data_IF_907582726585
#
_entry.id   IF_907582726585
#
_cell.length_a   1.000
_cell.length_b   1.000
_cell.length_c   1.000
_cell.angle_alpha   90.00
_cell.angle_beta   90.00
_cell.angle_gamma   90.00
#
_symmetry.space_group_name_H-M   'P 1'
#
loop_
_entity.id
_entity.type
_entity.pdbx_description
1 polymer ?
#
# COMPACT_ATOMS: atom_id res chain seq x y z
N UNK A 1 -14.73 -27.15 66.31
CA UNK A 1 -14.33 -26.22 65.51
C UNK A 1 -13.88 -27.15 64.30
N UNK A 2 -13.92 -28.41 64.21
CA UNK A 2 -13.50 -29.41 62.52
C UNK A 2 -14.62 -29.19 61.92
N UNK A 3 -16.09 -29.55 62.22
CA UNK A 3 -16.86 -28.85 60.83
C UNK A 3 -16.78 -27.70 59.86
N UNK A 4 -15.72 -26.35 60.38
CA UNK A 4 -15.87 -24.96 59.90
C UNK A 4 -14.29 -25.43 58.92
N UNK A 5 -13.43 -26.25 58.94
CA UNK A 5 -12.38 -26.32 58.63
C UNK A 5 -12.55 -27.58 57.72
N UNK A 6 -13.52 -28.38 57.34
CA UNK A 6 -14.47 -29.24 56.16
C UNK A 6 -14.64 -28.28 55.04
N UNK A 7 -15.32 -26.79 55.66
CA UNK A 7 -15.98 -26.67 54.71
C UNK A 7 -15.34 -25.26 53.72
N UNK A 8 -14.30 -25.05 54.49
CA UNK A 8 -13.02 -24.15 53.86
C UNK A 8 -12.32 -25.07 52.96
N UNK A 9 -12.26 -26.19 53.10
CA UNK A 9 -11.40 -27.14 52.13
C UNK A 9 -11.77 -27.37 51.03
N UNK A 10 -13.90 -27.69 50.89
CA UNK A 10 -14.53 -27.82 49.71
C UNK A 10 -14.40 -26.88 49.41
N UNK A 11 -14.77 -25.71 49.88
CA UNK A 11 -14.60 -24.56 48.79
C UNK A 11 -13.07 -24.17 48.21
N UNK A 12 -12.39 -24.45 48.71
CA UNK A 12 -10.86 -24.32 47.98
C UNK A 12 -10.63 -25.37 47.08
N UNK A 13 -10.78 -26.12 47.29
CA UNK A 13 -10.87 -27.37 46.05
C UNK A 13 -11.83 -27.36 44.70
N UNK A 14 -13.10 -26.94 45.60
CA UNK A 14 -13.55 -26.32 44.35
C UNK A 14 -13.69 -25.16 43.49
N UNK A 15 -12.71 -23.94 44.20
CA UNK A 15 -12.16 -23.15 43.36
C UNK A 15 -10.61 -23.32 42.50
N UNK A 16 -10.07 -24.22 43.10
CA UNK A 16 -8.91 -24.59 42.19
C UNK A 16 -9.19 -25.80 41.31
N UNK A 17 -10.39 -26.37 41.68
CA UNK A 17 -10.66 -27.16 40.33
C UNK A 17 -11.41 -27.16 39.03
N UNK A 18 -12.07 -25.59 39.45
CA UNK A 18 -12.86 -24.91 38.18
C UNK A 18 -11.51 -23.45 37.76
N UNK A 19 -10.61 -23.14 37.87
CA UNK A 19 -9.53 -22.60 37.64
C UNK A 19 -8.51 -24.05 37.15
N UNK A 20 -8.72 -24.59 37.36
CA UNK A 20 -7.52 -26.15 36.54
C UNK A 20 -8.37 -26.15 35.00
N UNK A 21 -9.73 -26.37 35.25
CA UNK A 21 -10.76 -26.40 34.05
C UNK A 21 -10.64 -25.63 33.26
N UNK A 22 -10.59 -24.43 33.68
CA UNK A 22 -10.69 -23.26 33.02
C UNK A 22 -9.73 -23.02 32.11
N UNK A 23 -8.18 -23.13 32.78
CA UNK A 23 -7.19 -22.86 32.08
C UNK A 23 -7.06 -24.11 31.15
N UNK A 24 -7.37 -25.28 31.69
CA UNK A 24 -7.70 -26.69 30.55
C UNK A 24 -8.29 -26.31 29.17
N UNK A 25 -9.44 -25.71 29.35
CA UNK A 25 -10.31 -25.00 28.45
C UNK A 25 -9.67 -23.89 27.69
N UNK A 26 -9.12 -22.90 28.14
CA UNK A 26 -8.14 -22.18 27.55
C UNK A 26 -7.13 -22.27 26.97
N UNK A 27 -6.21 -23.55 27.41
CA UNK A 27 -5.08 -24.37 27.02
C UNK A 27 -5.62 -25.33 25.69
N UNK A 28 -6.85 -25.95 25.58
CA UNK A 28 -7.29 -26.21 24.57
C UNK A 28 -7.37 -25.68 23.50
N UNK A 29 -8.58 -24.13 24.04
CA UNK A 29 -8.49 -23.22 22.94
C UNK A 29 -7.26 -22.43 22.40
N UNK A 30 -6.50 -22.59 22.37
CA UNK A 30 -5.31 -22.22 22.63
C UNK A 30 -4.53 -23.06 21.16
N UNK A 31 -5.19 -24.39 21.32
CA UNK A 31 -4.63 -25.09 20.24
C UNK A 31 -5.03 -25.52 19.16
N UNK A 32 -6.64 -24.53 18.81
CA UNK A 32 -7.26 -24.96 17.37
C UNK A 32 -6.63 -24.36 16.70
N UNK A 33 -5.40 -24.52 16.13
CA UNK A 33 -4.58 -24.58 15.12
C UNK A 33 -4.31 -25.92 14.88
N UNK A 34 -5.02 -26.81 14.23
CA UNK A 34 -4.98 -28.30 13.90
C UNK A 34 -3.62 -29.21 13.37
N UNK A 35 -2.90 -29.63 14.32
CA UNK A 35 -1.97 -30.65 13.55
C UNK A 35 -1.75 -30.55 11.91
N UNK A 36 -0.88 -30.26 11.64
CA UNK A 36 0.25 -30.61 10.75
C UNK A 36 1.42 -30.06 11.53
N UNK A 37 2.59 -31.10 11.10
CA UNK A 37 3.76 -30.91 11.77
C UNK A 37 4.00 -29.80 10.45
N UNK A 38 3.87 -28.63 10.66
CA UNK A 38 4.13 -27.00 9.94
C UNK A 38 5.76 -27.25 10.12
N UNK A 39 6.39 -27.11 8.93
CA UNK A 39 7.78 -26.92 9.14
C UNK A 39 8.10 -25.32 9.88
N UNK A 40 8.01 -25.53 11.11
CA UNK A 40 8.05 -24.41 11.60
C UNK A 40 9.32 -23.51 12.52
N UNK A 41 9.89 -22.35 12.04
CA UNK A 41 10.72 -21.69 12.24
C UNK A 41 11.47 -21.87 13.81
N UNK A 42 12.43 -21.69 13.68
CA UNK A 42 12.81 -21.25 15.68
C UNK A 42 12.02 -20.29 15.74
N UNK A 43 11.30 -20.03 16.83
CA UNK A 43 10.20 -19.16 17.76
C UNK A 43 9.17 -18.56 16.63
N UNK A 44 8.53 -19.24 15.40
CA UNK A 44 7.90 -18.59 14.66
C UNK A 44 6.62 -18.78 15.40
N UNK A 45 5.59 -18.15 15.41
CA UNK A 45 4.03 -18.03 15.80
C UNK A 45 3.50 -18.00 14.63
N UNK A 46 2.05 -18.73 14.73
CA UNK A 46 1.36 -18.42 13.94
C UNK A 46 -0.44 -18.88 14.30
N UNK A 47 -1.04 -18.70 13.60
CA UNK A 47 -2.65 -19.11 13.86
C UNK A 47 -3.25 -19.11 12.41
N UNK A 48 -4.04 -20.18 12.59
CA UNK A 48 -5.03 -21.11 11.13
C UNK A 48 -3.95 -21.27 10.88
N UNK A 49 -4.83 -22.08 9.28
CA UNK A 49 -4.27 -23.02 8.33
C UNK A 49 -3.11 -22.29 7.60
N UNK A 50 -2.02 -22.34 7.98
CA UNK A 50 -0.97 -21.92 8.02
C UNK A 50 -0.26 -23.21 6.49
N UNK A 51 0.06 -22.77 5.54
CA UNK A 51 0.82 -24.12 4.43
C UNK A 51 2.22 -24.04 4.88
N UNK A 52 3.25 -23.17 5.24
CA UNK A 52 4.35 -23.33 5.27
C UNK A 52 5.01 -22.33 6.41
N UNK A 53 5.74 -21.91 7.10
CA UNK A 53 6.40 -21.02 8.35
C UNK A 53 7.63 -21.60 8.49
N UNK A 54 8.66 -21.26 7.80
CA UNK A 54 10.20 -22.00 8.05
C UNK A 54 11.12 -20.76 8.61
N UNK A 55 10.81 -19.73 8.65
CA UNK A 55 11.36 -18.50 8.69
C UNK A 55 11.28 -18.31 10.47
N UNK A 56 12.89 -17.83 10.87
CA UNK A 56 13.01 -17.63 12.46
C UNK A 56 12.44 -16.58 12.65
N UNK A 57 12.12 -16.66 13.95
CA UNK A 57 11.25 -15.26 14.78
C UNK A 57 10.35 -14.96 13.68
N UNK A 58 9.50 -15.47 12.75
CA UNK A 58 8.78 -14.80 11.60
C UNK A 58 7.11 -15.08 12.72
N UNK A 59 5.82 -14.40 11.93
CA UNK A 59 4.41 -14.30 12.54
C UNK A 59 3.61 -14.25 11.76
N UNK A 60 3.06 -15.51 11.40
CA UNK A 60 2.07 -15.53 10.68
C UNK A 60 0.30 -15.51 11.16
N UNK A 61 -0.59 -15.55 10.53
CA UNK A 61 -2.18 -15.67 10.61
C UNK A 61 -3.07 -15.81 9.19
N UNK A 62 -3.83 -16.46 9.48
CA UNK A 62 -4.68 -17.08 8.63
C UNK A 62 -4.53 -18.25 7.53
N UNK A 63 -5.01 -18.24 6.58
CA UNK A 63 -5.12 -19.18 5.86
C UNK A 63 -4.13 -19.67 4.59
N UNK A 64 -3.57 -20.43 3.87
CA UNK A 64 -2.54 -20.97 3.07
C UNK A 64 -1.64 -19.65 2.96
N UNK A 65 -1.28 -19.30 4.06
CA UNK A 65 0.13 -18.20 4.67
C UNK A 65 1.51 -19.33 4.03
N UNK A 66 2.43 -18.56 3.77
CA UNK A 66 3.65 -18.84 3.10
C UNK A 66 4.93 -18.23 3.58
N UNK A 67 5.74 -18.38 4.63
CA UNK A 67 7.04 -17.83 4.93
C UNK A 67 8.11 -18.88 4.85
N UNK A 68 8.99 -18.78 4.00
CA UNK A 68 10.22 -19.97 3.40
C UNK A 68 11.06 -19.36 4.65
N UNK A 69 12.51 -19.77 4.67
CA UNK A 69 13.34 -20.06 5.19
C UNK A 69 14.16 -18.59 5.30
N UNK A 70 14.42 -18.22 3.70
CA UNK A 70 14.44 -16.94 3.45
C UNK A 70 13.53 -15.71 4.62
N UNK A 71 12.29 -15.50 4.34
CA UNK A 71 11.26 -15.22 4.94
C UNK A 71 11.44 -15.24 6.82
N UNK A 72 12.82 -15.28 7.29
CA UNK A 72 13.32 -14.75 8.76
C UNK A 72 12.54 -13.27 8.80
N UNK A 73 12.26 -13.26 9.83
CA UNK A 73 12.07 -12.24 10.92
C UNK A 73 10.42 -11.73 10.00
N UNK A 74 9.45 -12.46 8.94
CA UNK A 74 8.94 -11.90 8.25
C UNK A 74 7.31 -12.01 8.94
N UNK A 75 6.39 -10.95 8.91
CA UNK A 75 4.95 -11.23 9.01
C UNK A 75 4.41 -11.50 7.91
N UNK A 76 2.77 -12.48 7.92
CA UNK A 76 2.68 -12.71 7.25
C UNK A 76 1.10 -12.88 7.70
N UNK A 77 0.15 -11.78 7.01
CA UNK A 77 -1.52 -11.76 7.97
C UNK A 77 -2.26 -11.59 6.33
N UNK A 78 -3.39 -12.97 6.38
CA UNK A 78 -4.54 -13.12 5.53
C UNK A 78 -4.71 -14.27 5.24
N UNK A 79 -5.06 -14.11 3.88
CA UNK A 79 -5.30 -15.07 3.19
C UNK A 79 -4.45 -15.14 1.66
N UNK A 80 -3.83 -16.97 1.62
CA UNK A 80 -2.35 -16.68 0.48
C UNK A 80 -1.83 -15.74 0.42
N UNK A 81 -1.22 -15.39 1.89
CA UNK A 81 -0.04 -14.68 1.91
C UNK A 81 1.02 -14.86 1.25
N UNK A 82 2.05 -14.58 1.21
CA UNK A 82 3.70 -14.99 0.60
C UNK A 82 4.74 -13.94 1.47
N UNK A 83 5.18 -13.93 2.31
CA UNK A 83 6.15 -13.33 2.93
C UNK A 83 7.55 -14.08 2.94
N UNK A 84 8.39 -13.55 1.96
CA UNK A 84 9.52 -14.58 1.22
C UNK A 84 10.71 -13.90 1.60
N UNK A 85 10.69 -12.37 1.84
CA UNK A 85 11.91 -11.63 1.87
C UNK A 85 12.49 -11.77 3.46
N UNK A 86 13.44 -11.37 3.75
CA UNK A 86 14.02 -11.26 5.43
C UNK A 86 13.47 -10.14 5.81
N UNK A 87 12.63 -10.03 6.86
CA UNK A 87 11.93 -8.92 7.35
C UNK A 87 10.91 -8.54 6.71
N UNK A 88 10.43 -9.10 5.61
CA UNK A 88 9.60 -8.54 5.39
C UNK A 88 7.82 -9.09 5.65
N UNK A 89 6.75 -8.13 5.61
CA UNK A 89 5.52 -7.85 5.98
C UNK A 89 4.54 -8.24 4.12
N UNK A 90 3.55 -9.47 4.72
CA UNK A 90 2.84 -9.24 3.54
C UNK A 90 1.42 -9.33 4.46
N UNK A 91 0.42 -8.70 3.88
CA UNK A 91 -0.50 -8.35 4.84
C UNK A 91 -2.24 -8.36 4.13
N UNK A 92 -3.62 -9.31 3.91
CA UNK A 92 -4.47 -9.12 3.19
C UNK A 92 -4.65 -10.74 2.09
N UNK A 93 -4.81 -10.52 0.90
CA UNK A 93 -5.52 -11.55 0.12
C UNK A 93 -4.60 -11.59 -0.79
N UNK A 94 -3.93 -12.42 -1.00
CA UNK A 94 -2.85 -12.99 -2.54
C UNK A 94 -2.07 -12.13 -2.58
N UNK A 95 -1.21 -11.39 -1.29
CA UNK A 95 -0.49 -10.62 -1.32
C UNK A 95 0.88 -11.52 -1.34
N UNK A 96 2.22 -10.81 -1.87
CA UNK A 96 3.33 -11.51 -1.50
C UNK A 96 4.06 -10.66 -1.41
N UNK A 97 5.16 -10.52 -0.19
CA UNK A 97 6.43 -9.30 0.13
C UNK A 97 7.51 -10.11 -0.01
N UNK A 98 8.21 -10.23 -1.66
CA UNK A 98 9.03 -11.01 -1.60
C UNK A 98 10.55 -10.60 -1.41
N UNK A 99 10.80 -9.40 -1.51
CA UNK A 99 12.17 -8.79 -1.05
C UNK A 99 12.22 -8.27 0.03
N UNK A 100 13.88 -8.56 0.20
CA UNK A 100 13.96 -8.03 1.82
C UNK A 100 13.57 -6.82 2.17
N UNK A 101 13.15 -6.92 3.74
CA UNK A 101 12.67 -5.81 3.77
C UNK A 101 11.50 -5.06 3.60
N UNK A 102 10.46 -5.93 2.23
CA UNK A 102 9.80 -5.05 1.54
C UNK A 102 8.25 -5.32 2.02
N UNK A 103 7.64 -4.31 1.82
CA UNK A 103 6.07 -4.51 2.61
C UNK A 103 4.99 -4.41 1.29
N UNK A 104 4.12 -5.85 1.11
CA UNK A 104 3.01 -5.94 0.31
C UNK A 104 1.33 -5.37 1.36
N UNK A 105 0.61 -4.95 0.87
CA UNK A 105 -0.43 -4.53 1.90
C UNK A 105 -1.43 -4.27 0.55
N UNK A 106 -2.62 -5.26 1.18
CA UNK A 106 -4.00 -5.57 0.05
C UNK A 106 -4.59 -6.62 -0.28
N UNK A 107 -4.94 -6.60 -1.63
CA UNK A 107 -5.48 -7.46 -2.69
C UNK A 107 -4.62 -7.71 -3.67
N UNK A 108 -4.18 -8.82 -3.89
CA UNK A 108 -3.24 -9.25 -4.88
C UNK A 108 -1.69 -8.37 -5.31
N UNK A 109 -1.56 -7.92 -4.05
CA UNK A 109 0.02 -7.06 -4.08
C UNK A 109 1.32 -7.77 -4.07
N UNK A 110 2.28 -6.87 -4.83
CA UNK A 110 3.66 -7.81 -5.13
C UNK A 110 4.80 -6.80 -4.64
N UNK A 111 5.32 -6.79 -3.71
CA UNK A 111 6.47 -6.01 -2.79
C UNK A 111 7.53 -6.86 -3.47
N UNK A 112 8.24 -7.28 -4.71
CA UNK A 112 9.03 -7.91 -5.34
C UNK A 112 10.62 -7.25 -5.00
N UNK A 113 10.88 -6.05 -5.18
CA UNK A 113 12.17 -5.38 -4.94
C UNK A 113 12.59 -5.25 -3.43
N UNK A 114 13.78 -5.32 -3.23
CA UNK A 114 14.52 -5.18 -1.63
C UNK A 114 14.22 -3.76 -1.09
N UNK A 115 13.61 -3.63 -0.28
CA UNK A 115 13.14 -2.69 0.49
C UNK A 115 11.98 -1.85 -0.04
N UNK A 116 11.14 -2.60 -0.86
CA UNK A 116 10.17 -2.18 -1.74
C UNK A 116 8.53 -1.84 -1.09
N UNK A 117 7.79 -1.33 -1.26
CA UNK A 117 6.36 -0.91 -0.78
C UNK A 117 5.56 -1.28 -1.31
N UNK A 118 4.51 -2.09 -1.89
CA UNK A 118 3.26 -2.10 -2.39
C UNK A 118 1.95 -1.75 -1.91
N UNK A 119 1.09 -0.94 -1.99
CA UNK A 119 -0.10 -1.23 -0.72
C UNK A 119 -1.19 -0.36 -1.92
N UNK A 120 -2.14 -1.99 -1.71
CA UNK A 120 -3.45 -1.24 -2.72
C UNK A 120 -3.83 -2.85 -2.85
N UNK A 121 -4.09 -2.44 -4.64
CA UNK A 121 -5.10 -3.92 -5.10
C UNK A 121 -4.02 -3.97 -5.91
N UNK A 122 -3.87 -5.33 -6.82
CA UNK A 122 -2.78 -5.42 -7.83
C UNK A 122 -1.97 -4.69 -7.82
N UNK A 123 -1.13 -3.81 -7.04
CA UNK A 123 0.03 -3.43 -6.71
C UNK A 123 1.54 -3.95 -7.14
N UNK A 124 2.43 -3.62 -7.75
CA UNK A 124 3.49 -4.12 -8.20
C UNK A 124 4.58 -2.89 -7.85
N UNK A 125 5.55 -3.36 -6.91
CA UNK A 125 6.66 -2.83 -6.16
C UNK A 125 7.98 -3.27 -6.86
N UNK A 126 8.55 -2.81 -7.67
CA UNK A 126 9.63 -4.23 -9.10
C UNK A 126 10.87 -3.71 -8.40
N UNK A 127 11.10 -2.80 -8.50
CA UNK A 127 11.96 -1.59 -7.94
C UNK A 127 13.05 -1.75 -6.73
N UNK A 128 14.08 -2.20 -6.44
CA UNK A 128 14.87 -2.28 -5.18
C UNK A 128 14.75 -0.59 -4.58
N UNK A 129 13.98 -0.45 -3.20
CA UNK A 129 13.61 1.07 -2.90
C UNK A 129 12.22 1.63 -3.68
N UNK A 130 11.67 0.33 -4.51
CA UNK A 130 10.38 1.41 -5.27
C UNK A 130 9.04 1.31 -4.24
N UNK A 131 8.67 2.26 -5.00
CA UNK A 131 7.02 2.17 -3.87
C UNK A 131 5.43 2.39 -5.29
N UNK A 132 4.92 1.39 -4.81
CA UNK A 132 3.97 1.36 -5.26
C UNK A 132 2.36 1.47 -4.92
N UNK A 133 1.75 2.65 -4.67
CA UNK A 133 0.55 2.56 -4.32
C UNK A 133 -0.75 3.30 -5.07
N UNK A 134 -1.70 2.24 -4.65
CA UNK A 134 -3.04 2.62 -5.09
C UNK A 134 -3.96 1.34 -6.13
N UNK A 135 -4.06 1.36 -7.66
CA UNK A 135 -4.94 0.33 -7.90
C UNK A 135 -4.15 -0.27 -9.42
N UNK A 136 -3.44 -1.05 -9.66
CA UNK A 136 -2.70 -1.58 -10.56
C UNK A 136 -1.34 -0.65 -10.93
N UNK A 137 -1.31 -0.18 -9.78
CA UNK A 137 0.19 0.77 -9.94
C UNK A 137 1.34 -0.21 -9.90
N UNK A 138 2.32 0.08 -10.86
CA UNK A 138 3.66 -0.81 -10.95
C UNK A 138 4.76 0.44 -11.02
N UNK A 139 5.29 0.04 -9.87
CA UNK A 139 6.81 0.66 -10.09
C UNK A 139 8.35 0.10 -10.36
N UNK A 140 8.20 -0.09 -11.42
CA UNK A 140 9.87 -1.04 -12.09
C UNK A 140 11.00 -0.30 -11.53
N UNK A 141 11.40 0.83 -12.05
CA UNK A 141 12.73 1.42 -11.39
C UNK A 141 13.19 1.47 -10.07
N UNK A 142 14.03 1.46 -9.85
CA UNK A 142 14.99 1.61 -8.75
C UNK A 142 14.78 2.53 -7.95
N UNK A 143 14.25 2.74 -6.79
CA UNK A 143 14.26 3.88 -5.82
C UNK A 143 13.27 4.69 -6.74
N UNK A 144 12.28 4.26 -7.55
CA UNK A 144 10.97 4.48 -8.12
C UNK A 144 9.38 4.55 -7.35
N UNK A 145 8.68 5.75 -7.74
CA UNK A 145 7.36 5.69 -6.88
C UNK A 145 6.34 5.96 -7.92
N UNK A 146 5.12 5.18 -7.84
CA UNK A 146 4.61 4.96 -8.79
C UNK A 146 3.11 5.15 -7.98
N UNK A 147 2.25 6.02 -8.08
CA UNK A 147 0.82 6.76 -7.09
C UNK A 147 -0.13 6.72 -8.32
N UNK A 148 -0.87 6.04 -7.65
CA UNK A 148 -2.64 6.25 -8.42
C UNK A 148 -3.15 4.80 -8.97
N UNK A 149 -3.90 4.94 -10.23
CA UNK A 149 -4.44 3.77 -10.91
C UNK A 149 -4.36 3.72 -11.99
N UNK A 150 -3.47 2.36 -12.45
CA UNK A 150 -2.82 1.54 -13.63
C UNK A 150 -1.60 2.54 -14.16
N UNK A 151 -1.07 2.57 -13.18
CA UNK A 151 0.40 3.64 -13.91
C UNK A 151 1.57 3.07 -13.73
N UNK A 152 2.53 3.10 -14.74
CA UNK A 152 3.36 2.04 -14.49
C UNK A 152 4.62 3.40 -14.25
N UNK A 153 6.16 3.21 -13.40
CA UNK A 153 6.70 3.97 -13.34
C UNK A 153 8.34 3.19 -14.11
N UNK A 154 8.57 3.37 -14.74
CA UNK A 154 10.05 2.31 -15.27
C UNK A 154 11.54 2.88 -14.89
N UNK A 155 11.16 4.70 -15.02
CA UNK A 155 12.50 5.77 -14.86
C UNK A 155 12.83 5.16 -13.53
N UNK A 156 14.31 5.42 -13.12
CA UNK A 156 15.11 4.82 -11.83
C UNK A 156 15.03 6.47 -10.68
N UNK A 157 15.17 6.48 -9.88
CA UNK A 157 14.64 7.69 -9.13
C UNK A 157 13.67 8.64 -9.66
N UNK A 158 12.76 8.42 -10.18
CA UNK A 158 11.81 8.75 -10.31
C UNK A 158 10.40 8.63 -9.43
N UNK A 159 9.14 9.93 -9.52
CA UNK A 159 8.05 9.48 -9.03
C UNK A 159 6.96 9.93 -10.47
N UNK A 160 6.19 8.93 -10.34
CA UNK A 160 5.16 9.36 -11.55
C UNK A 160 3.62 9.05 -10.30
N UNK A 161 3.21 10.39 -10.66
CA UNK A 161 1.28 10.10 -9.73
C UNK A 161 0.75 10.36 -11.46
N UNK A 162 -0.36 9.00 -11.31
CA UNK A 162 -1.68 9.55 -12.10
C UNK A 162 -2.60 8.28 -12.14
N UNK A 163 -3.35 8.63 -12.64
CA UNK A 163 -4.77 8.23 -12.83
C UNK A 163 -4.65 7.74 -14.33
N UNK A 164 -5.29 6.09 -14.51
CA UNK A 164 -5.49 6.05 -16.21
C UNK A 164 -7.36 6.67 -16.13
N UNK A 165 -7.39 7.93 -16.96
CA UNK A 165 -8.51 8.49 -17.11
C UNK A 165 -8.91 7.71 -18.48
N UNK A 166 -10.04 7.03 -18.29
CA UNK A 166 -10.64 6.38 -19.25
C UNK A 166 -11.82 7.76 -20.25
N UNK A 167 -11.48 8.91 -19.95
CA UNK A 167 -12.30 9.80 -20.75
C UNK A 167 -11.42 11.22 -20.99
N UNK A 168 -11.29 11.39 -22.23
CA UNK A 168 -10.83 12.98 -22.44
C UNK A 168 -12.24 13.57 -22.91
N UNK A 169 -11.79 15.35 -22.66
CA UNK A 169 -12.47 16.13 -22.90
C UNK A 169 -13.44 16.08 -24.39
N UNK A 170 -12.63 15.22 -25.36
CA UNK A 170 -13.28 15.04 -26.41
C UNK A 170 -13.46 13.73 -26.72
N UNK A 171 -14.25 12.92 -25.53
CA UNK A 171 -14.74 11.55 -25.83
C UNK A 171 -14.34 10.70 -26.57
N UNK A 172 -12.80 10.76 -26.85
CA UNK A 172 -11.89 9.37 -27.13
C UNK A 172 -11.39 8.94 -25.95
N UNK A 173 -11.33 7.26 -26.03
CA UNK A 173 -10.83 6.80 -25.36
C UNK A 173 -9.28 6.95 -24.96
N UNK A 174 -8.33 7.01 -23.85
CA UNK A 174 -6.73 7.01 -24.18
C UNK A 174 -6.81 5.71 -23.62
N UNK A 175 -6.26 4.32 -24.53
CA UNK A 175 -6.00 3.39 -24.94
C UNK A 175 -4.89 2.62 -24.04
N UNK A 176 -3.96 3.89 -23.85
CA UNK A 176 -2.79 3.35 -23.20
C UNK A 176 -2.74 4.16 -21.48
N UNK A 177 -2.22 2.62 -20.39
CA UNK A 177 -1.70 3.53 -19.34
C UNK A 177 -0.78 4.80 -19.43
N UNK A 178 -0.77 5.67 -18.52
CA UNK A 178 0.10 6.73 -18.03
C UNK A 178 1.65 5.40 -17.54
N UNK A 179 2.66 5.89 -18.63
CA UNK A 179 3.71 5.17 -18.12
C UNK A 179 4.79 6.46 -18.40
N UNK A 180 5.69 6.01 -17.37
CA UNK A 180 6.94 7.43 -17.09
C UNK A 180 8.25 6.22 -17.44
N UNK A 181 9.08 6.25 -18.08
CA UNK A 181 10.22 5.67 -18.67
C UNK A 181 11.44 6.78 -18.39
N UNK A 182 11.12 7.95 -18.68
CA UNK A 182 12.34 8.46 -17.97
C UNK A 182 12.64 8.74 -16.37
N UNK A 183 14.21 8.22 -16.55
CA UNK A 183 14.92 8.11 -15.03
C UNK A 183 15.23 9.57 -14.29
N UNK A 184 14.95 9.57 -13.43
CA UNK A 184 15.49 11.63 -12.11
C UNK A 184 14.15 12.11 -12.70
N UNK A 185 13.02 12.02 -12.74
CA UNK A 185 11.72 12.72 -13.52
C UNK A 185 10.67 12.88 -12.27
N UNK A 186 10.35 13.49 -12.20
CA UNK A 186 9.24 13.82 -11.55
C UNK A 186 7.86 13.89 -12.81
N UNK A 187 6.53 13.13 -12.53
CA UNK A 187 5.59 12.96 -13.67
C UNK A 187 4.05 13.20 -12.77
N UNK A 188 3.15 14.16 -13.13
CA UNK A 188 1.91 13.83 -12.89
C UNK A 188 0.93 13.51 -14.10
N UNK A 189 0.72 12.52 -14.51
CA UNK A 189 -0.29 12.44 -15.29
C UNK A 189 -1.70 11.63 -15.45
N UNK A 190 -2.39 12.23 -16.62
CA UNK A 190 -3.42 11.75 -16.79
C UNK A 190 -5.30 12.51 -15.68
N UNK A 191 -4.68 14.03 -15.49
CA UNK A 191 -4.95 14.88 -14.77
C UNK A 191 -4.57 16.45 -15.39
N UNK A 192 -5.35 17.18 -14.76
CA UNK A 192 -4.63 18.59 -14.70
C UNK A 192 -4.14 18.57 -12.87
N UNK A 193 -3.33 19.81 -13.16
CA UNK A 193 -2.48 20.35 -11.54
C UNK A 193 -2.80 21.70 -11.44
N UNK A 194 -3.27 21.70 -10.44
CA UNK A 194 -3.65 22.94 -9.85
C UNK A 194 -2.50 23.77 -8.64
N UNK A 195 -2.04 24.61 -9.13
CA UNK A 195 -1.20 25.45 -7.83
C UNK A 195 -1.83 26.54 -7.89
N UNK A 196 -2.02 26.63 -6.63
CA UNK A 196 -3.66 27.92 -5.80
C UNK A 196 -2.21 28.16 -5.00
N UNK A 197 -2.59 29.67 -4.09
CA UNK A 197 -2.34 30.59 -3.28
C UNK A 197 -2.99 30.13 -1.62
N UNK A 198 -3.05 30.50 -0.88
CA UNK A 198 -4.30 30.14 0.48
C UNK A 198 -5.38 30.93 0.21
N UNK A 199 -5.60 31.68 -1.05
CA UNK A 199 -6.59 32.54 -0.66
C UNK A 199 -7.53 31.64 -2.55
N UNK A 200 -6.88 30.53 -2.75
CA UNK A 200 -7.51 29.42 -3.75
C UNK A 200 -7.35 30.32 -4.93
N UNK A 201 -6.45 31.14 -5.21
CA UNK A 201 -6.39 31.90 -6.31
C UNK A 201 -5.14 30.56 -7.14
N UNK A 202 -5.26 30.13 -8.09
CA UNK A 202 -4.37 29.37 -9.22
C UNK A 202 -4.20 29.80 -10.06
N UNK A 203 -2.56 29.28 -10.75
CA UNK A 203 -1.90 29.85 -11.87
C UNK A 203 -2.77 29.91 -13.06
N UNK A 204 -3.74 28.89 -13.45
CA UNK A 204 -4.71 28.97 -14.77
C UNK A 204 -5.60 29.91 -14.91
N UNK A 205 -6.39 30.13 -13.47
CA UNK A 205 -7.11 31.28 -13.33
C UNK A 205 -6.40 32.48 -13.39
N UNK A 206 -5.22 32.93 -13.16
CA UNK A 206 -4.23 34.21 -13.71
C UNK A 206 -3.54 34.55 -14.96
N UNK A 207 -3.49 33.11 -15.43
CA UNK A 207 -3.06 33.11 -17.09
C UNK A 207 -4.06 33.24 -17.74
N UNK A 208 -5.65 32.78 -17.42
CA UNK A 208 -6.85 33.45 -17.94
C UNK A 208 -6.82 35.03 -17.79
N UNK A 209 -6.68 35.14 -16.64
CA UNK A 209 -6.85 37.06 -16.67
C UNK A 209 -5.99 38.08 -17.05
N UNK A 210 -5.00 37.67 -17.61
CA UNK A 210 -3.58 37.98 -18.21
C UNK A 210 -3.99 37.96 -19.55
N UNK A 211 -4.84 36.82 -20.17
CA UNK A 211 -4.65 36.54 -21.66
C UNK A 211 -5.93 38.02 -21.89
N UNK A 212 -7.34 37.57 -20.74
CA UNK A 212 -8.09 39.34 -20.79
C UNK A 212 -7.82 40.23 -21.14
N UNK A 213 -6.71 40.52 -19.91
CA UNK A 213 -6.51 41.89 -19.87
C UNK A 213 -5.46 42.66 -21.38
N UNK A 214 -4.64 41.29 -22.03
CA UNK A 214 -3.93 41.95 -23.10
C UNK A 214 -4.91 42.12 -23.99
N UNK A 215 -5.94 41.62 -24.25
CA UNK A 215 -7.09 41.46 -25.34
C UNK A 215 -7.45 43.34 -25.35
N UNK A 216 -7.44 43.81 -23.89
CA UNK A 216 -8.14 44.71 -23.64
C UNK A 216 -7.55 46.09 -23.76
N UNK A 217 -5.76 45.18 -23.71
CA UNK A 217 -4.78 46.57 -23.98
C UNK A 217 -4.48 46.73 -25.58
N UNK A 218 -5.33 45.74 -26.48
CA UNK A 218 -4.86 45.69 -27.94
C UNK A 218 -5.59 46.23 -28.64
N UNK A 219 -7.09 45.81 -27.97
CA UNK A 219 -8.27 46.98 -28.21
C UNK A 219 -8.44 48.88 -27.95
N UNK A 220 -7.93 49.34 -26.95
CA UNK A 220 -7.28 50.17 -26.78
C UNK A 220 -6.24 51.00 -27.47
N UNK A 221 -5.46 49.61 -28.21
CA UNK A 221 -4.59 50.66 -28.70
C UNK A 221 -4.88 51.04 -30.24
N UNK A 222 -5.66 50.09 -30.39
CA UNK A 222 -6.47 50.33 -31.87
C UNK A 222 -7.02 51.68 -31.84
N UNK A 223 -8.22 51.73 -30.60
CA UNK A 223 -8.67 52.77 -30.61
C UNK A 223 -7.74 54.14 -30.36
N UNK A 224 -6.53 54.30 -29.54
CA UNK A 224 -6.07 55.21 -29.76
C UNK A 224 -5.31 56.04 -31.83
N UNK A 225 -4.59 54.72 -31.79
CA UNK A 225 -4.30 54.62 -33.72
C UNK A 225 -5.44 55.40 -34.09
N UNK A 226 -6.40 54.90 -34.32
CA UNK A 226 -7.59 55.32 -35.14
C UNK A 226 -7.68 56.72 -34.81
N UNK A 227 -8.02 57.09 -32.85
CA UNK A 227 -8.20 58.34 -33.18
C UNK A 227 -7.49 59.60 -33.06
N UNK A 228 -5.81 59.06 -32.98
CA UNK A 228 -4.36 59.85 -34.09
C UNK A 228 -4.81 60.22 -35.28
N UNK A 229 -4.57 59.19 -36.13
CA UNK A 229 -5.37 58.90 -37.75
C UNK A 229 -6.52 60.42 -37.88
N UNK A 230 -7.16 60.39 -37.01
CA UNK A 230 -8.26 61.16 -37.50
C UNK A 230 -8.21 63.05 -37.34
N UNK A 231 -7.21 62.70 -36.37
CA UNK A 231 -6.21 64.37 -35.52
C UNK A 231 -5.76 65.33 -37.62
N UNK A 232 -4.75 64.36 -37.71
CA UNK A 232 -3.94 64.75 -39.06
C UNK A 232 -4.77 65.15 -40.42
#
# INVERSE_FOLDING_TARGET
MKKRFLCLCMLAITSTAYASDLEQHINQNSQIATHEKTNIGVNAKHWGMAKEIKGFNSTAWGWNTVIPRSGSEATAFGLETYAGGWASTAFGQMTRAVGKASTAWGDGTDANGDWSTAFGSGTEANGAGSTAFGFKATANGHSSTAIGSSITVNGYNSVGIGLRDYMFANGQLRPEAPILHESNTFAVMGGTVKICDENAVCIDDLQQKIAEQDQLIVELTENVNFLMSQRN
#
